data_IF_930385606309
#
_entry.id   IF_930385606309
#
_cell.length_a   1.000
_cell.length_b   1.000
_cell.length_c   1.000
_cell.angle_alpha   90.00
_cell.angle_beta   90.00
_cell.angle_gamma   90.00
#
_symmetry.space_group_name_H-M   'P 1'
#
loop_
_entity.id
_entity.type
_entity.pdbx_description
1 polymer ?
#
# COMPACT_ATOMS: atom_id res chain seq x y z
N UNK A 1 15.79 -20.50 -3.35
CA UNK A 1 14.24 -20.32 -3.72
C UNK A 1 13.40 -20.18 -2.73
N UNK A 2 13.74 -20.33 -1.21
CA UNK A 2 13.13 -19.61 -0.35
C UNK A 2 12.73 -18.14 -0.59
N UNK A 3 13.87 -17.09 -0.91
CA UNK A 3 13.64 -15.72 -1.21
C UNK A 3 12.56 -15.05 -1.61
N UNK A 4 12.10 -16.33 -3.56
CA UNK A 4 11.69 -15.84 -4.42
C UNK A 4 10.16 -16.45 -3.76
N UNK A 5 9.65 -17.16 -3.39
CA UNK A 5 8.41 -17.51 -2.32
C UNK A 5 7.99 -16.70 -1.35
N UNK A 6 8.87 -15.41 -0.70
CA UNK A 6 8.80 -15.01 0.26
C UNK A 6 8.45 -13.26 -0.59
N UNK A 7 9.09 -12.88 -1.45
CA UNK A 7 8.89 -12.28 -2.62
C UNK A 7 7.56 -12.14 -3.34
N UNK A 8 7.42 -13.55 -3.74
CA UNK A 8 5.79 -13.56 -4.11
C UNK A 8 4.53 -13.39 -3.39
N UNK A 9 4.85 -13.95 -2.17
CA UNK A 9 3.69 -14.00 -1.13
C UNK A 9 3.52 -12.01 -0.71
N UNK A 10 4.69 -11.40 -0.71
CA UNK A 10 4.70 -10.12 -0.29
C UNK A 10 3.62 -9.15 -1.54
N UNK A 11 4.49 -9.92 -2.97
CA UNK A 11 3.74 -9.14 -3.69
C UNK A 11 2.27 -9.46 -3.87
N UNK A 12 1.59 -10.37 -3.66
CA UNK A 12 0.22 -11.07 -3.63
C UNK A 12 -0.36 -10.46 -2.55
N UNK A 13 0.23 -10.59 -1.07
CA UNK A 13 -0.48 -9.16 0.27
C UNK A 13 -0.42 -7.92 -0.27
N UNK A 14 0.66 -7.44 -1.71
CA UNK A 14 0.44 -5.90 -1.86
C UNK A 14 -0.70 -5.63 -2.84
N UNK A 15 -0.45 -6.87 -3.60
CA UNK A 15 -2.32 -6.55 -5.15
C UNK A 15 -3.14 -6.25 -4.38
N UNK A 16 -2.97 -7.39 -3.24
CA UNK A 16 -5.22 -7.69 -2.57
C UNK A 16 -5.29 -6.65 -1.71
N UNK A 17 -4.43 -5.91 -0.92
CA UNK A 17 -4.98 -4.65 -0.32
C UNK A 17 -5.02 -3.54 -1.04
N UNK A 18 -4.03 -3.27 -2.46
CA UNK A 18 -4.42 -2.38 -3.46
C UNK A 18 -5.32 -2.55 -4.34
N UNK A 19 -6.19 -4.07 -4.67
CA UNK A 19 -7.32 -4.20 -4.91
C UNK A 19 -8.94 -3.82 -4.04
N UNK A 20 -8.46 -4.02 -3.24
CA UNK A 20 -9.51 -3.41 -1.66
C UNK A 20 -9.34 -1.85 -1.70
N UNK A 21 -8.47 -1.62 -1.93
CA UNK A 21 -8.01 -0.29 -1.43
C UNK A 21 -9.20 0.77 -2.79
N UNK A 22 -8.69 0.21 -4.31
CA UNK A 22 -9.35 0.62 -4.89
C UNK A 22 -10.90 0.45 -5.10
N UNK A 23 -11.33 -0.88 -5.07
CA UNK A 23 -12.98 -1.13 -4.67
C UNK A 23 -13.22 -0.29 -3.77
N UNK A 24 -12.63 0.29 -2.20
CA UNK A 24 -13.32 0.67 -1.52
C UNK A 24 -13.82 2.57 -2.25
N UNK A 25 -12.87 2.67 -2.53
CA UNK A 25 -12.71 4.02 -3.09
C UNK A 25 -13.49 4.09 -4.40
N UNK A 26 -13.54 3.42 -5.17
CA UNK A 26 -14.78 3.71 -6.12
C UNK A 26 -15.68 3.50 -5.86
N UNK A 27 -16.69 2.82 -4.77
CA UNK A 27 -17.64 2.74 -4.04
C UNK A 27 -17.57 4.23 -3.30
N UNK A 28 -16.82 4.31 -2.62
CA UNK A 28 -17.19 5.84 -1.66
C UNK A 28 -17.12 7.09 -2.69
N UNK A 29 -16.55 6.80 -3.84
CA UNK A 29 -16.76 7.89 -5.27
C UNK A 29 -18.32 7.92 -5.92
N UNK A 30 -18.56 6.86 -5.90
CA UNK A 30 -20.13 6.37 -6.35
C UNK A 30 -20.96 7.18 -5.69
N UNK A 31 -20.76 7.26 -4.78
CA UNK A 31 -21.42 7.17 -3.36
C UNK A 31 -21.51 8.63 -2.58
N UNK A 32 -20.50 9.62 -3.03
CA UNK A 32 -20.50 10.82 -2.78
C UNK A 32 -20.13 10.82 -1.79
N UNK A 33 -19.17 9.89 -1.09
CA UNK A 33 -18.84 9.92 0.42
C UNK A 33 -17.21 10.11 0.27
N UNK A 34 -16.31 10.47 -0.80
CA UNK A 34 -14.78 10.68 -0.45
C UNK A 34 -14.25 11.71 0.10
N UNK A 35 -13.93 12.13 1.12
CA UNK A 35 -13.44 13.11 1.72
C UNK A 35 -11.93 13.85 1.55
N UNK A 36 -11.72 15.02 1.16
CA UNK A 36 -9.88 15.39 1.00
C UNK A 36 -9.41 14.95 1.68
N UNK A 37 -9.62 15.65 2.90
CA UNK A 37 -9.27 14.63 3.98
C UNK A 37 -8.32 13.34 3.98
N UNK A 38 -8.83 12.34 3.60
CA UNK A 38 -9.01 11.08 3.18
C UNK A 38 -7.63 10.35 1.93
N UNK A 39 -8.11 11.61 1.15
CA UNK A 39 -7.24 11.74 0.03
C UNK A 39 -6.07 12.00 0.42
N UNK A 40 -5.87 12.96 1.03
CA UNK A 40 -4.39 13.63 1.62
C UNK A 40 -3.69 12.56 2.57
N UNK A 41 -4.46 12.17 3.19
CA UNK A 41 -3.64 11.31 3.83
C UNK A 41 -3.19 9.92 3.47
N UNK A 42 -4.17 9.95 2.50
CA UNK A 42 -3.39 8.55 1.18
C UNK A 42 -1.79 8.94 0.82
N UNK A 43 -2.21 10.38 0.68
CA UNK A 43 -0.72 10.37 -0.22
C UNK A 43 0.23 10.62 0.26
N UNK A 44 0.11 10.96 1.98
CA UNK A 44 0.81 11.27 2.71
C UNK A 44 1.89 9.96 2.48
N UNK A 45 0.57 8.51 3.25
CA UNK A 45 1.47 7.33 3.44
C UNK A 45 1.92 6.96 2.09
N UNK A 46 1.35 7.26 1.23
CA UNK A 46 2.57 6.72 -0.36
C UNK A 46 3.50 7.57 -0.34
N UNK A 47 3.68 8.76 -0.20
CA UNK A 47 5.19 9.32 -0.13
C UNK A 47 6.33 8.84 0.68
N UNK A 48 5.61 8.91 2.18
CA UNK A 48 6.15 8.10 3.45
C UNK A 48 7.12 6.75 2.41
N UNK A 49 6.26 5.91 2.14
CA UNK A 49 6.34 4.39 1.76
C UNK A 49 7.33 4.39 0.30
N UNK A 50 7.76 5.39 -0.30
CA UNK A 50 8.08 5.75 -1.46
C UNK A 50 9.85 5.99 -1.13
N UNK A 51 9.85 6.72 0.26
CA UNK A 51 11.01 7.43 0.74
C UNK A 51 11.84 6.24 1.70
N UNK A 52 10.82 5.64 1.95
CA UNK A 52 11.59 4.21 2.91
C UNK A 52 11.82 2.93 1.61
N UNK A 53 11.12 3.34 0.64
CA UNK A 53 11.28 1.94 -0.21
C UNK A 53 12.80 2.69 -0.93
N UNK A 54 12.90 4.01 -1.35
CA UNK A 54 13.96 4.30 -1.84
C UNK A 54 15.42 4.10 -0.90
N UNK A 55 15.34 4.48 0.22
CA UNK A 55 15.91 4.23 1.20
C UNK A 55 16.88 2.92 0.83
N UNK A 56 15.81 1.98 0.95
CA UNK A 56 16.35 0.44 0.92
C UNK A 56 16.65 0.23 -0.33
N UNK A 57 16.38 0.77 -1.49
CA UNK A 57 16.97 0.65 -2.54
C UNK A 57 18.37 1.13 -3.08
N UNK A 58 18.61 2.53 -2.20
CA UNK A 58 19.38 3.18 -2.07
C UNK A 58 21.03 2.78 -1.29
N UNK A 59 20.30 1.52 -0.76
CA UNK A 59 21.67 0.88 0.83
C UNK A 59 21.95 -0.38 0.33
N UNK A 60 21.31 -0.26 -0.93
CA UNK A 60 21.69 -1.75 -1.40
C UNK A 60 20.26 -3.04 -0.75
N UNK A 61 19.30 -2.91 -0.41
CA UNK A 61 18.50 -3.83 0.35
C UNK A 61 18.19 -4.56 -0.86
N UNK A 62 17.19 -5.77 -0.28
CA UNK A 62 17.12 -6.37 -1.08
C UNK A 62 15.60 -6.16 -1.59
N UNK A 63 14.82 -6.57 -2.58
CA UNK A 63 13.40 -6.04 -3.55
C UNK A 63 12.38 -6.49 -2.48
N UNK A 64 12.51 -7.52 -1.46
CA UNK A 64 11.48 -7.34 -0.57
C UNK A 64 11.66 -5.70 0.56
N UNK A 65 12.60 -5.54 0.96
CA UNK A 65 12.85 -4.62 1.69
C UNK A 65 12.38 -3.21 1.19
N UNK A 66 12.70 -3.16 -0.53
CA UNK A 66 11.93 -1.92 -0.95
C UNK A 66 10.10 -1.93 -1.03
N UNK A 67 9.55 -3.13 -0.89
CA UNK A 67 8.16 -3.33 -1.20
C UNK A 67 7.59 -3.46 0.10
N UNK A 68 8.00 -3.75 1.36
CA UNK A 68 7.56 -3.95 2.68
C UNK A 68 7.02 -2.35 2.98
N UNK A 69 7.72 -1.11 2.81
CA UNK A 69 6.59 -0.05 3.08
C UNK A 69 5.49 -0.14 2.20
N UNK A 70 5.42 -0.32 1.29
CA UNK A 70 3.86 -0.07 0.48
C UNK A 70 3.13 -1.07 0.93
N UNK A 71 3.55 -2.35 1.27
CA UNK A 71 2.47 -3.45 1.28
C UNK A 71 2.08 -2.95 3.03
N UNK A 72 2.94 -2.27 3.79
CA UNK A 72 2.52 -2.00 4.93
C UNK A 72 0.90 -0.62 5.10
N UNK A 73 1.27 0.28 4.39
CA UNK A 73 0.87 1.36 3.83
C UNK A 73 -0.55 1.04 3.17
N UNK A 74 -0.57 -0.04 2.31
CA UNK A 74 -1.96 -0.55 1.35
C UNK A 74 -2.90 -1.35 2.65
N UNK A 75 -1.98 -2.26 3.47
CA UNK A 75 -3.00 -2.91 4.09
C UNK A 75 -3.75 -2.04 5.40
N UNK A 76 -2.96 -1.08 5.32
CA UNK A 76 -3.46 0.10 6.86
C UNK A 76 -4.18 0.78 6.41
N UNK A 77 -4.55 1.13 5.01
CA UNK A 77 -5.40 1.99 4.12
C UNK A 77 -6.64 0.69 3.54
N UNK A 78 -6.40 -0.19 3.00
CA UNK A 78 -7.25 -1.41 3.31
C UNK A 78 -8.11 -1.09 4.19
N UNK A 79 -7.48 -1.52 5.93
CA UNK A 79 -7.83 -1.78 7.02
C UNK A 79 -8.70 -0.41 7.32
N UNK A 80 -8.64 0.95 6.94
CA UNK A 80 -9.49 1.82 7.34
C UNK A 80 -10.43 1.97 6.62
N UNK A 81 -10.72 1.79 5.49
CA UNK A 81 -11.51 1.60 4.51
C UNK A 81 -12.80 0.29 4.93
N UNK A 82 -12.15 -0.63 5.15
CA UNK A 82 -13.24 -1.48 5.82
C UNK A 82 -14.24 -0.96 6.53
N UNK A 83 -13.48 0.25 6.99
CA UNK A 83 -14.46 0.62 8.58
C UNK A 83 -15.57 1.46 8.22
N UNK A 84 -15.15 2.05 6.82
CA UNK A 84 -15.93 3.36 6.23
C UNK A 84 -17.31 2.96 5.02
#
# INVERSE_FOLDING_TARGET
MQDAMELQVLMTRLFVASCETIFHRSCMMLAGRCSVAEYQLMVTEKVAAMQQAAIATATGQGPDAALRPFLKAASRNARRLRSK
#
